data_IF_557770682177
#
_entry.id   IF_557770682177
#
_cell.length_a   1.000
_cell.length_b   1.000
_cell.length_c   1.000
_cell.angle_alpha   90.00
_cell.angle_beta   90.00
_cell.angle_gamma   90.00
#
_symmetry.space_group_name_H-M   'P 1'
#
loop_
_entity.id
_entity.type
_entity.pdbx_description
1 polymer ?
#
# COMPACT_ATOMS: atom_id res chain seq x y z
N UNK A 1 6.53 -11.51 7.56
CA UNK A 1 5.33 -10.18 7.85
C UNK A 1 4.16 -10.41 6.62
N UNK A 2 4.46 -10.37 5.51
CA UNK A 2 3.59 -9.87 4.93
C UNK A 2 3.29 -11.32 3.94
N UNK A 3 4.11 -12.20 3.23
CA UNK A 3 3.30 -13.01 2.38
C UNK A 3 2.85 -14.31 2.61
N UNK A 4 3.08 -14.89 3.89
CA UNK A 4 2.42 -15.87 4.77
C UNK A 4 0.72 -15.32 5.02
N UNK A 5 0.53 -14.28 5.08
CA UNK A 5 -0.88 -13.42 5.55
C UNK A 5 -1.76 -13.38 4.74
N UNK A 6 -3.15 -14.53 5.36
CA UNK A 6 -3.95 -14.73 4.28
C UNK A 6 -5.01 -13.96 4.25
N UNK A 7 -5.02 -12.66 5.05
CA UNK A 7 -5.73 -11.57 5.19
C UNK A 7 -5.95 -11.24 4.00
N UNK A 8 -6.99 -9.88 3.76
CA UNK A 8 -7.70 -9.73 2.23
C UNK A 8 -6.71 -8.49 2.15
N UNK A 9 -6.21 -7.78 1.10
CA UNK A 9 -5.28 -6.45 1.00
C UNK A 9 -5.68 -5.35 1.43
N UNK A 10 -6.89 -4.77 1.21
CA UNK A 10 -7.56 -3.69 1.41
C UNK A 10 -7.89 -3.91 3.42
N UNK A 11 -7.49 -2.32 4.02
CA UNK A 11 -8.00 -2.28 5.38
C UNK A 11 -6.32 -3.09 6.03
N UNK A 12 -6.49 -4.57 5.90
CA UNK A 12 -5.69 -5.08 6.65
C UNK A 12 -3.64 -5.30 6.51
N UNK A 13 -4.06 -4.63 5.28
CA UNK A 13 -2.32 -5.20 5.02
C UNK A 13 -1.77 -3.75 3.88
N UNK A 14 -2.62 -3.20 2.97
CA UNK A 14 -1.93 -2.25 1.94
C UNK A 14 -2.22 -0.89 2.49
N UNK A 15 -1.45 0.17 3.08
CA UNK A 15 -1.60 1.17 3.43
C UNK A 15 -2.23 2.03 2.60
N UNK A 16 -2.71 3.08 2.84
CA UNK A 16 -3.25 4.37 1.47
C UNK A 16 -2.54 5.64 1.79
N UNK A 17 -2.21 6.79 1.12
CA UNK A 17 -1.45 8.03 1.26
C UNK A 17 -3.22 8.80 0.54
N UNK A 18 -3.66 9.79 1.20
CA UNK A 18 -4.72 10.43 1.35
C UNK A 18 -4.08 12.14 0.60
N UNK A 19 -4.08 12.73 -0.49
CA UNK A 19 -3.56 13.94 -0.71
C UNK A 19 -4.41 14.89 -0.12
N UNK A 20 -3.68 16.10 -0.49
CA UNK A 20 -4.62 17.41 -0.01
C UNK A 20 -5.80 17.07 -1.14
N UNK A 21 -7.26 17.67 -0.71
CA UNK A 21 -8.44 17.51 -1.27
C UNK A 21 -8.11 18.33 -2.38
N UNK A 22 -8.97 17.84 -3.75
CA UNK A 22 -8.91 18.45 -5.02
C UNK A 22 -10.61 18.68 -5.14
N UNK A 23 -10.73 20.34 -5.60
CA UNK A 23 -11.55 20.69 -6.67
C UNK A 23 -12.28 20.73 -7.45
N UNK A 24 -12.87 19.86 -8.29
CA UNK A 24 -13.21 19.53 -9.98
C UNK A 24 -14.49 19.57 -10.05
N UNK A 25 -14.75 20.55 -11.28
CA UNK A 25 -15.93 21.18 -11.38
C UNK A 25 -16.92 20.30 -12.33
N UNK A 26 -15.62 19.47 -13.22
CA UNK A 26 -16.82 18.17 -13.73
C UNK A 26 -15.49 17.53 -14.48
N UNK A 27 -15.67 16.37 -14.89
CA UNK A 27 -15.35 14.97 -15.17
C UNK A 27 -13.94 15.84 -16.16
N UNK A 28 -14.17 16.48 -16.99
CA UNK A 28 -12.89 17.11 -17.70
C UNK A 28 -11.80 17.60 -16.91
N UNK A 29 -11.54 18.36 -15.57
CA UNK A 29 -10.80 18.75 -14.73
C UNK A 29 -10.34 17.36 -14.08
N UNK A 30 -10.92 16.83 -13.66
CA UNK A 30 -10.26 15.42 -13.14
C UNK A 30 -9.53 14.76 -13.88
N UNK A 31 -9.76 14.77 -15.48
CA UNK A 31 -8.90 13.68 -16.59
C UNK A 31 -7.92 14.68 -16.70
N UNK A 32 -7.83 16.09 -16.61
CA UNK A 32 -6.47 17.03 -16.67
C UNK A 32 -5.52 16.60 -15.45
N UNK A 33 -6.01 16.66 -14.20
CA UNK A 33 -5.56 16.46 -13.19
C UNK A 33 -4.85 14.71 -12.97
N UNK A 34 -5.99 13.64 -13.58
CA UNK A 34 -4.91 12.36 -13.94
C UNK A 34 -3.68 12.69 -14.74
N UNK A 35 -4.21 13.23 -15.79
CA UNK A 35 -2.95 13.53 -16.85
C UNK A 35 -1.46 13.94 -16.35
N UNK A 36 -1.77 14.82 -15.77
CA UNK A 36 -0.90 16.23 -14.98
C UNK A 36 -0.08 14.82 -14.53
N UNK A 37 -0.73 14.12 -13.38
CA UNK A 37 -0.14 13.25 -12.91
C UNK A 37 0.43 12.00 -13.17
N UNK A 38 -0.03 11.27 -14.51
CA UNK A 38 0.65 10.70 -14.55
C UNK A 38 2.37 11.29 -15.21
N UNK A 39 2.11 12.23 -16.01
CA UNK A 39 3.13 12.92 -16.32
C UNK A 39 4.18 12.96 -15.54
N UNK A 40 4.10 13.43 -14.52
CA UNK A 40 4.71 13.66 -13.06
C UNK A 40 5.38 12.29 -12.78
N UNK A 41 4.29 11.24 -12.93
CA UNK A 41 4.72 9.75 -12.19
C UNK A 41 6.18 9.43 -13.53
N UNK A 42 5.72 9.77 -14.67
CA UNK A 42 7.00 9.07 -15.80
C UNK A 42 7.79 9.60 -14.98
N UNK A 43 7.96 11.35 -15.52
CA UNK A 43 9.26 11.85 -14.90
C UNK A 43 10.07 10.63 -13.40
N UNK A 44 9.26 10.84 -12.73
CA UNK A 44 9.78 10.07 -11.64
C UNK A 44 10.42 8.48 -12.31
N UNK A 45 9.76 7.73 -12.71
CA UNK A 45 10.03 6.48 -13.27
C UNK A 45 11.14 6.62 -13.72
N UNK A 46 11.49 7.93 -15.08
CA UNK A 46 12.43 7.11 -15.54
C UNK A 46 13.93 8.32 -14.48
N UNK A 47 13.53 9.05 -13.68
CA UNK A 47 14.44 8.96 -12.60
C UNK A 47 15.15 7.44 -11.88
N UNK A 48 14.32 6.80 -11.04
CA UNK A 48 14.35 5.94 -11.43
C UNK A 48 14.92 4.59 -11.32
N UNK A 49 14.72 4.09 -12.57
CA UNK A 49 15.10 3.51 -13.61
C UNK A 49 16.73 3.84 -14.10
N UNK A 50 16.79 4.95 -14.60
CA UNK A 50 18.19 5.99 -14.73
C UNK A 50 19.05 5.65 -13.32
N UNK A 51 18.57 5.07 -11.81
CA UNK A 51 19.44 5.75 -10.96
C UNK A 51 19.82 6.79 -10.63
N UNK A 52 19.37 7.91 -10.81
CA UNK A 52 19.35 9.50 -11.22
C UNK A 52 18.40 10.20 -9.79
N UNK A 53 17.83 8.95 -9.10
CA UNK A 53 17.30 9.96 -7.51
C UNK A 53 18.77 10.14 -6.54
N UNK A 54 18.23 11.67 -6.26
CA UNK A 54 19.34 12.09 -4.74
C UNK A 54 19.26 10.57 -3.67
N UNK A 55 20.74 10.78 -3.34
CA UNK A 55 20.37 9.29 -2.19
C UNK A 55 20.16 9.76 -1.29
N UNK A 56 19.85 9.34 -0.30
CA UNK A 56 18.96 9.48 0.76
C UNK A 56 20.13 9.18 1.78
N UNK A 57 21.11 10.84 2.40
CA UNK A 57 22.07 10.31 3.41
C UNK A 57 23.02 8.86 4.00
N UNK A 58 23.22 7.80 3.11
CA UNK A 58 23.75 6.87 3.19
C UNK A 58 22.60 5.71 3.85
N UNK A 59 21.96 5.92 3.10
CA UNK A 59 20.16 4.99 3.53
C UNK A 59 20.13 3.93 2.07
N UNK A 60 20.30 3.04 2.71
CA UNK A 60 20.04 1.77 1.09
C UNK A 60 18.60 2.03 0.27
N UNK A 61 19.04 2.43 -0.79
CA UNK A 61 17.50 2.81 -2.31
C UNK A 61 16.98 2.08 -2.78
N UNK A 62 17.15 0.88 -2.52
CA UNK A 62 16.81 -0.39 -3.25
C UNK A 62 15.27 -0.71 -3.18
N UNK A 63 14.26 -0.08 -2.24
CA UNK A 63 13.03 0.16 -2.20
C UNK A 63 12.25 1.48 -3.11
N UNK A 64 13.07 2.16 -3.76
CA UNK A 64 12.66 2.69 -4.76
C UNK A 64 13.00 2.30 -6.10
N UNK A 65 13.64 1.46 -6.64
CA UNK A 65 13.89 0.58 -7.79
C UNK A 65 13.00 -1.07 -7.67
N UNK A 66 12.07 -0.99 -6.88
CA UNK A 66 11.31 -1.93 -6.71
C UNK A 66 10.09 -1.16 -7.15
N UNK A 67 10.07 -0.12 -7.10
CA UNK A 67 8.12 0.55 -6.99
C UNK A 67 7.79 0.55 -8.01
N UNK A 68 7.93 0.32 -9.42
CA UNK A 68 7.47 -0.04 -10.33
C UNK A 68 7.54 -1.10 -11.06
N UNK A 69 8.20 -2.35 -10.10
CA UNK A 69 8.84 -3.72 -11.02
C UNK A 69 8.68 -4.58 -10.24
N UNK A 70 7.75 -4.83 -8.57
CA UNK A 70 7.27 -5.91 -7.78
C UNK A 70 5.93 -6.15 -8.64
N UNK A 71 5.19 -7.34 -8.28
CA UNK A 71 3.93 -7.52 -8.37
C UNK A 71 3.55 -8.69 -7.01
N UNK A 72 2.38 -8.73 -6.40
CA UNK A 72 2.49 -9.88 -5.22
C UNK A 72 1.23 -10.49 -6.06
N UNK A 73 1.76 -11.66 -6.54
CA UNK A 73 1.18 -13.20 -7.04
C UNK A 73 0.45 -13.33 -5.93
N UNK A 74 -1.21 -13.99 -5.65
CA UNK A 74 -1.62 -14.46 -4.51
C UNK A 74 -1.23 -16.24 -4.78
N UNK A 75 -0.71 -16.79 -3.87
CA UNK A 75 -0.94 -18.30 -3.54
C UNK A 75 -1.43 -18.51 -2.79
N UNK A 76 -1.86 -20.26 -2.25
CA UNK A 76 -2.67 -20.72 -1.93
C UNK A 76 -2.38 -20.67 -0.62
N UNK A 77 -0.81 -21.14 -0.17
CA UNK A 77 -0.71 -20.85 1.44
C UNK A 77 0.47 -19.97 1.64
N UNK A 78 1.03 -19.39 0.74
CA UNK A 78 1.94 -18.20 0.25
C UNK A 78 2.23 -17.75 -0.60
N UNK A 79 2.22 -16.30 -0.49
CA UNK A 79 2.42 -15.51 -1.82
C UNK A 79 3.44 -14.98 -2.13
N UNK A 80 3.49 -14.68 -3.35
CA UNK A 80 4.81 -14.81 -4.17
C UNK A 80 5.57 -12.95 -4.38
N UNK A 81 6.05 -12.72 -4.15
CA UNK A 81 6.76 -11.15 -4.53
C UNK A 81 7.75 -11.47 -5.80
N UNK A 82 7.27 -11.24 -7.36
CA UNK A 82 7.92 -10.94 -8.44
C UNK A 82 8.15 -9.59 -8.53
N UNK A 83 9.68 -10.02 -8.77
CA UNK A 83 10.59 -8.86 -8.98
C UNK A 83 11.26 -8.93 -10.18
N UNK A 84 10.94 -7.54 -11.10
CA UNK A 84 11.41 -7.72 -12.34
C UNK A 84 12.89 -7.14 -12.17
N UNK A 85 14.19 -8.21 -12.72
CA UNK A 85 15.48 -8.05 -12.23
C UNK A 85 15.91 -6.96 -13.69
N UNK A 86 16.55 -6.41 -13.77
CA UNK A 86 17.51 -5.60 -14.73
C UNK A 86 18.87 -6.42 -14.98
N UNK A 87 18.75 -7.61 -14.72
CA UNK A 87 20.09 -8.24 -15.21
C UNK A 87 20.42 -9.70 -15.75
N UNK A 88 19.58 -9.07 -17.02
CA UNK A 88 20.04 -9.71 -18.61
C UNK A 88 20.04 -8.33 -19.39
N UNK A 89 21.30 -8.60 -20.32
CA UNK A 89 22.33 -7.92 -21.36
C UNK A 89 21.09 -7.57 -22.65
N UNK A 90 19.60 -7.32 -22.68
CA UNK A 90 19.06 -6.51 -23.65
C UNK A 90 18.43 -5.28 -23.64
N UNK A 91 19.53 -4.24 -24.00
CA UNK A 91 19.06 -2.85 -23.42
C UNK A 91 18.37 -2.28 -24.68
N UNK A 92 16.83 -2.58 -24.85
CA UNK A 92 16.08 -1.51 -25.06
C UNK A 92 15.34 -1.22 -24.18
N UNK A 93 15.27 0.52 -24.00
CA UNK A 93 14.42 1.14 -23.09
C UNK A 93 13.05 0.87 -23.28
N UNK A 94 12.53 -0.22 -22.85
CA UNK A 94 10.90 -0.90 -22.71
C UNK A 94 10.00 -0.04 -22.29
N UNK A 95 9.55 0.93 -23.03
CA UNK A 95 8.52 1.80 -22.58
C UNK A 95 7.46 0.80 -22.02
N UNK A 96 6.61 1.29 -20.92
CA UNK A 96 6.15 0.91 -20.28
C UNK A 96 4.16 1.22 -20.44
N UNK A 97 3.52 0.40 -19.90
CA UNK A 97 2.04 1.55 -19.82
C UNK A 97 1.26 1.28 -18.25
N UNK A 98 0.54 1.49 -18.29
CA UNK A 98 -0.24 2.01 -17.38
C UNK A 98 -2.16 1.18 -17.72
N UNK A 99 -2.38 0.75 -16.64
CA UNK A 99 -3.68 0.22 -16.23
C UNK A 99 -4.74 1.39 -16.13
N UNK A 100 -5.79 1.53 -16.72
CA UNK A 100 -6.68 2.47 -16.47
C UNK A 100 -8.26 1.92 -16.08
N UNK A 101 -8.32 1.81 -14.46
CA UNK A 101 -9.59 1.07 -13.71
C UNK A 101 -10.62 2.91 -14.21
N UNK A 102 -11.81 2.43 -14.89
CA UNK A 102 -12.60 3.08 -14.77
C UNK A 102 -14.26 2.60 -14.83
N UNK A 103 -15.37 2.57 -14.23
CA UNK A 103 -16.50 1.69 -13.89
C UNK A 103 -16.02 0.54 -14.58
N UNK A 104 -15.41 -0.10 -13.11
CA UNK A 104 -15.11 -2.09 -12.92
C UNK A 104 -14.29 -2.18 -14.51
N UNK A 105 -14.44 -1.24 -15.28
CA UNK A 105 -13.33 -1.92 -16.35
C UNK A 105 -11.91 -1.12 -16.49
N UNK A 106 -10.91 -2.09 -17.05
CA UNK A 106 -9.55 -2.23 -17.18
C UNK A 106 -9.33 -1.52 -18.37
N UNK A 107 -8.63 -0.93 -18.79
CA UNK A 107 -8.27 -0.51 -20.15
C UNK A 107 -6.55 -0.20 -20.00
N UNK A 108 -5.33 -0.64 -21.16
CA UNK A 108 -3.99 -0.38 -21.37
C UNK A 108 -4.08 1.35 -22.09
N UNK A 109 -3.27 1.71 -21.41
CA UNK A 109 -2.66 3.08 -21.59
C UNK A 109 -1.39 2.95 -21.69
N UNK A 110 -0.37 3.13 -23.11
CA UNK A 110 0.99 2.98 -23.49
C UNK A 110 1.28 3.94 -23.40
N UNK A 111 2.84 4.06 -22.11
CA UNK A 111 2.97 5.45 -21.81
C UNK A 111 3.97 5.95 -23.52
N UNK A 112 4.29 5.21 -24.25
CA UNK A 112 4.96 5.88 -25.51
C UNK A 112 4.13 5.33 -26.95
N UNK A 113 4.28 6.29 -27.65
CA UNK A 113 4.03 5.64 -29.07
C UNK A 113 5.13 6.32 -30.39
N UNK A 114 5.30 4.96 -31.05
CA UNK A 114 6.24 5.38 -32.10
C UNK A 114 8.03 5.74 -31.49
N UNK A 115 8.04 5.25 -30.19
CA UNK A 115 9.07 5.53 -29.47
C UNK A 115 9.40 6.97 -28.97
N UNK A 116 8.21 7.83 -28.62
CA UNK A 116 8.26 8.69 -28.46
C UNK A 116 7.17 8.83 -27.21
N UNK A 117 7.54 9.82 -25.97
CA UNK A 117 6.62 9.54 -24.94
C UNK A 117 5.27 10.33 -25.19
N UNK A 118 4.46 10.42 -24.62
CA UNK A 118 3.06 10.63 -24.62
C UNK A 118 3.61 11.83 -23.91
N UNK A 119 2.76 13.15 -24.53
CA UNK A 119 2.98 14.52 -23.90
C UNK A 119 1.41 14.43 -23.14
N UNK A 120 0.98 15.55 -22.22
CA UNK A 120 0.13 15.46 -21.01
C UNK A 120 -1.17 15.81 -22.13
N UNK A 121 -1.14 15.95 -23.06
CA UNK A 121 -2.41 16.50 -23.80
C UNK A 121 -2.46 15.27 -24.81
N UNK A 122 -1.54 13.96 -25.37
CA UNK A 122 -1.93 12.85 -25.56
C UNK A 122 -2.62 12.02 -24.25
N UNK A 123 -2.41 11.80 -23.62
CA UNK A 123 -1.91 11.26 -22.24
C UNK A 123 -4.27 11.73 -22.28
N UNK A 124 -4.20 12.96 -21.89
CA UNK A 124 -5.70 13.73 -21.59
C UNK A 124 -6.53 12.77 -22.49
N UNK A 125 -6.43 12.94 -24.27
CA UNK A 125 -6.80 12.45 -25.02
C UNK A 125 -7.27 11.09 -24.81
N UNK A 126 -6.41 10.16 -24.83
CA UNK A 126 -6.64 8.54 -24.53
C UNK A 126 -7.43 8.80 -23.30
N UNK A 127 -7.08 9.33 -21.95
CA UNK A 127 -8.06 9.36 -21.11
C UNK A 127 -9.13 9.63 -20.57
N UNK A 128 -9.58 10.43 -21.59
CA UNK A 128 -11.03 11.20 -21.91
C UNK A 128 -11.61 10.15 -23.64
N UNK A 129 -10.68 9.47 -23.69
CA UNK A 129 -11.44 8.29 -24.43
C UNK A 129 -12.17 7.03 -23.38
N UNK A 130 -11.21 6.27 -22.90
CA UNK A 130 -11.26 5.55 -21.83
C UNK A 130 -12.68 6.05 -21.13
N UNK A 131 -12.69 7.22 -20.70
CA UNK A 131 -14.13 7.15 -19.77
C UNK A 131 -15.15 7.44 -20.69
N UNK A 132 -15.36 8.13 -21.95
CA UNK A 132 -16.58 7.65 -22.61
C UNK A 132 -16.45 6.40 -22.91
N UNK A 133 -15.54 5.30 -22.82
CA UNK A 133 -15.55 3.68 -23.48
C UNK A 133 -15.87 3.50 -22.50
N UNK A 134 -15.98 3.18 -20.86
CA UNK A 134 -16.05 2.81 -20.15
C UNK A 134 -17.62 3.01 -19.32
N UNK A 135 -18.36 4.38 -20.08
CA UNK A 135 -20.11 4.89 -20.03
C UNK A 135 -20.54 3.62 -20.60
N UNK A 136 -20.27 3.06 -22.04
CA UNK A 136 -20.84 2.17 -22.85
C UNK A 136 -21.59 1.03 -22.48
N UNK A 137 -22.53 0.99 -21.48
CA UNK A 137 -23.28 -0.40 -21.04
C UNK A 137 -22.84 -1.33 -21.46
N UNK A 138 -23.71 -1.86 -22.85
CA UNK A 138 -23.24 -2.59 -23.89
C UNK A 138 -21.64 -3.87 -23.63
N UNK A 139 -20.67 -2.87 -23.80
CA UNK A 139 -19.71 -3.41 -23.54
C UNK A 139 -19.01 -3.44 -21.93
N UNK A 140 -19.57 -3.26 -20.92
CA UNK A 140 -19.38 -3.46 -19.63
C UNK A 140 -18.80 -5.12 -19.66
N UNK A 141 -17.40 -5.58 -18.80
CA UNK A 141 -17.48 -6.55 -18.26
C UNK A 141 -17.70 -6.55 -17.11
N UNK A 142 -17.58 -8.06 -16.45
CA UNK A 142 -18.04 -8.78 -15.00
C UNK A 142 -17.02 -7.59 -14.20
N UNK A 143 -17.17 -7.22 -13.27
CA UNK A 143 -16.04 -6.04 -11.97
C UNK A 143 -14.95 -7.73 -11.42
N UNK A 144 -13.58 -7.66 -12.62
CA UNK A 144 -13.04 -9.34 -11.98
C UNK A 144 -12.06 -8.16 -11.01
N UNK A 145 -11.68 -7.13 -11.01
CA UNK A 145 -10.92 -6.51 -10.06
C UNK A 145 -11.24 -6.58 -8.33
N UNK A 146 -12.64 -7.00 -7.85
CA UNK A 146 -13.35 -7.51 -6.99
C UNK A 146 -12.46 -8.78 -6.38
N UNK A 147 -11.81 -9.74 -7.23
CA UNK A 147 -11.20 -10.83 -6.59
C UNK A 147 -10.07 -10.50 -6.08
N UNK A 148 -9.52 -9.56 -6.45
CA UNK A 148 -8.06 -8.90 -5.35
C UNK A 148 -8.34 -8.04 -3.98
N UNK A 149 -9.47 -7.76 -3.60
CA UNK A 149 -10.03 -7.61 -2.34
C UNK A 149 -10.02 -8.47 -1.39
N UNK A 150 -10.21 -9.92 -1.69
CA UNK A 150 -10.36 -10.72 -1.21
C UNK A 150 -9.71 -11.40 -0.43
N UNK A 151 -10.05 -12.30 0.32
CA UNK A 151 -8.69 -12.91 1.17
C UNK A 151 -7.58 -14.12 0.01
N UNK A 152 -6.63 -14.28 0.44
CA UNK A 152 -5.52 -14.44 -0.39
C UNK A 152 -5.67 -15.52 -1.29
N UNK A 153 -6.42 -16.35 0.26
CA UNK A 153 -6.59 -18.07 -0.97
C UNK A 153 -7.65 -17.96 -1.52
N UNK A 154 -8.45 -17.23 -1.22
CA UNK A 154 -9.98 -16.87 -2.00
C UNK A 154 -9.35 -16.16 -3.38
N UNK A 155 -8.73 -15.28 -3.54
CA UNK A 155 -7.87 -15.04 -5.11
C UNK A 155 -7.37 -15.79 -5.36
N UNK A 156 -6.31 -16.49 -4.84
CA UNK A 156 -5.70 -17.40 -5.55
C UNK A 156 -6.42 -18.82 -6.42
N UNK A 157 -7.65 -18.99 -5.59
CA UNK A 157 -8.34 -19.95 -6.35
C UNK A 157 -9.21 -19.44 -7.60
N UNK A 158 -9.50 -18.33 -7.25
CA UNK A 158 -10.81 -17.63 -8.63
C UNK A 158 -9.41 -17.48 -9.72
N UNK A 159 -7.80 -16.89 -9.28
CA UNK A 159 -7.01 -16.99 -9.99
C UNK A 159 -6.44 -18.01 -10.85
N UNK A 160 -6.40 -19.14 -10.52
CA UNK A 160 -6.36 -20.26 -11.08
C UNK A 160 -7.24 -20.97 -11.80
N UNK A 161 -8.38 -20.40 -11.83
CA UNK A 161 -9.82 -20.71 -13.07
C UNK A 161 -9.86 -19.60 -13.79
N UNK A 162 -9.19 -18.26 -13.98
CA UNK A 162 -9.34 -17.30 -14.66
C UNK A 162 -7.93 -17.41 -15.68
N UNK A 163 -6.72 -18.20 -15.57
CA UNK A 163 -5.56 -18.87 -16.38
C UNK A 163 -6.06 -20.06 -17.23
N UNK A 164 -7.42 -20.51 -16.83
CA UNK A 164 -7.68 -21.43 -18.13
C UNK A 164 -7.99 -21.43 -19.22
N UNK A 165 -8.20 -19.90 -19.06
CA UNK A 165 -8.62 -19.17 -20.33
C UNK A 165 -7.41 -18.68 -20.99
N UNK A 166 -7.40 -18.79 -21.98
CA UNK A 166 -6.00 -17.88 -22.91
C UNK A 166 -6.27 -16.03 -22.56
N UNK A 167 -7.66 -15.82 -23.37
CA UNK A 167 -7.86 -14.66 -23.03
C UNK A 167 -7.59 -13.64 -21.56
N UNK A 168 -8.18 -14.36 -20.81
CA UNK A 168 -7.89 -14.00 -19.41
C UNK A 168 -6.57 -14.04 -19.13
N UNK A 169 -5.83 -14.83 -19.21
CA UNK A 169 -4.16 -15.08 -19.06
C UNK A 169 -3.52 -13.61 -20.07
N UNK A 170 -3.80 -13.03 -21.16
CA UNK A 170 -3.58 -12.12 -21.39
C UNK A 170 -3.72 -10.84 -20.86
N UNK A 171 -4.98 -10.47 -20.19
CA UNK A 171 -5.50 -9.70 -19.45
C UNK A 171 -4.88 -9.52 -18.05
N UNK A 172 -4.26 -10.98 -17.48
CA UNK A 172 -3.91 -11.20 -16.11
C UNK A 172 -2.42 -10.72 -16.17
N UNK A 173 -1.37 -11.03 -17.49
CA UNK A 173 -0.43 -10.82 -17.52
C UNK A 173 -0.12 -9.47 -18.05
N UNK A 174 -1.04 -8.48 -18.82
CA UNK A 174 -0.99 -7.02 -18.75
C UNK A 174 -1.23 -6.15 -17.35
N UNK A 175 -2.38 -6.77 -16.32
CA UNK A 175 -2.28 -6.56 -15.19
C UNK A 175 -1.28 -6.88 -13.91
N UNK A 176 -0.20 -7.92 -14.72
CA UNK A 176 0.69 -8.32 -13.66
C UNK A 176 2.00 -7.31 -14.19
N UNK A 177 1.97 -7.03 -15.58
CA UNK A 177 2.47 -6.06 -15.92
C UNK A 177 2.16 -4.65 -16.46
N UNK A 178 1.84 -3.42 -16.07
CA UNK A 178 1.75 -1.99 -16.23
C UNK A 178 2.76 -1.65 -14.86
N UNK A 179 3.26 -0.60 -15.02
CA UNK A 179 3.78 0.88 -14.17
C UNK A 179 2.86 0.77 -13.13
N UNK A 180 1.10 0.92 -12.90
CA UNK A 180 0.71 1.54 -12.09
C UNK A 180 -0.87 1.48 -12.23
N UNK A 181 -1.64 1.15 -11.60
CA UNK A 181 -3.13 1.51 -11.65
C UNK A 181 -3.47 2.32 -11.27
N UNK A 182 -3.96 3.52 -12.39
CA UNK A 182 -5.02 4.75 -11.82
C UNK A 182 -6.35 4.57 -11.86
N UNK A 183 -7.18 4.67 -10.68
CA UNK A 183 -8.40 4.63 -11.05
C UNK A 183 -9.21 5.68 -11.01
N UNK A 184 -9.80 5.91 -12.05
CA UNK A 184 -10.88 6.99 -12.20
C UNK A 184 -12.39 6.44 -11.22
N UNK A 185 -12.69 7.06 -10.29
CA UNK A 185 -13.37 7.05 -9.39
C UNK A 185 -14.96 7.41 -10.25
N UNK A 186 -15.79 7.40 -9.35
CA UNK A 186 -16.98 8.10 -9.88
C UNK A 186 -17.73 8.53 -8.28
N UNK A 187 -18.25 9.29 -8.64
CA UNK A 187 -18.70 10.05 -7.16
C UNK A 187 -19.86 9.48 -6.39
N UNK A 188 -19.35 9.48 -4.82
CA UNK A 188 -20.05 7.96 -3.84
C UNK A 188 -20.82 9.23 -3.03
N UNK A 189 -21.10 10.76 -3.92
CA UNK A 189 -22.43 10.99 -2.75
C UNK A 189 -22.05 11.29 -1.19
N UNK A 190 -20.95 10.45 -0.72
CA UNK A 190 -20.10 11.01 0.90
C UNK A 190 -19.54 12.10 0.81
N UNK A 191 -19.83 12.94 2.11
CA UNK A 191 -19.17 14.11 2.74
C UNK A 191 -18.06 13.78 2.54
N UNK A 192 -16.70 14.83 1.59
CA UNK A 192 -15.58 14.38 2.08
C UNK A 192 -14.84 15.02 2.90
N UNK A 193 -14.94 14.43 4.13
CA UNK A 193 -14.34 14.58 5.13
C UNK A 193 -12.61 13.82 5.19
N UNK A 194 -11.66 13.99 5.79
CA UNK A 194 -10.25 13.47 5.82
C UNK A 194 -10.64 12.03 6.15
N UNK A 195 -11.59 11.65 6.88
CA UNK A 195 -12.46 10.11 7.42
C UNK A 195 -12.95 9.52 6.07
N UNK A 196 -13.59 9.92 5.58
CA UNK A 196 -13.99 9.55 4.42
C UNK A 196 -13.27 9.26 3.02
N UNK A 197 -12.78 9.96 2.70
CA UNK A 197 -11.59 10.16 2.13
C UNK A 197 -10.33 9.16 2.04
N UNK A 198 -10.67 8.83 3.38
CA UNK A 198 -9.02 7.42 3.55
C UNK A 198 -10.01 6.18 3.64
N UNK A 199 -11.64 6.39 4.24
CA UNK A 199 -11.59 5.08 4.35
C UNK A 199 -12.27 4.70 2.57
N UNK A 200 -12.74 5.43 1.37
CA UNK A 200 -12.51 5.10 0.43
C UNK A 200 -11.40 5.15 -0.81
N UNK A 201 -10.11 5.44 -0.34
CA UNK A 201 -8.67 5.40 -0.96
C UNK A 201 -8.39 3.60 -0.29
N UNK A 202 -8.86 3.18 1.02
CA UNK A 202 -8.46 1.97 1.61
C UNK A 202 -9.58 1.28 1.21
N UNK A 203 -10.70 1.09 0.74
CA UNK A 203 -11.36 -0.13 0.12
C UNK A 203 -12.63 0.69 -0.54
N UNK A 204 -12.58 1.65 -1.25
CA UNK A 204 -13.39 2.36 -2.36
C UNK A 204 -15.02 2.46 -1.98
N UNK A 205 -15.17 1.50 -1.12
CA UNK A 205 -16.70 2.07 0.05
C UNK A 205 -17.39 0.44 -0.66
N UNK A 206 -16.85 -0.75 -1.18
CA UNK A 206 -17.78 -1.68 -0.74
C UNK A 206 -18.20 -1.66 -2.69
N UNK A 207 -18.47 -3.00 -3.03
CA UNK A 207 -18.74 -3.47 -4.35
C UNK A 207 -19.86 -2.55 -5.18
N UNK A 208 -20.73 -1.43 -4.41
CA UNK A 208 -21.52 -0.60 -4.69
C UNK A 208 -21.34 1.15 -5.35
N UNK A 209 -20.15 0.62 -5.17
CA UNK A 209 -19.35 1.74 -5.17
C UNK A 209 -17.94 1.76 -6.00
N UNK A 210 -16.92 2.10 -5.36
CA UNK A 210 -15.64 1.99 -6.07
C UNK A 210 -14.78 0.65 -5.90
N UNK A 211 -15.35 -0.18 -5.05
CA UNK A 211 -14.50 -1.04 -4.60
C UNK A 211 -14.10 -2.17 -5.24
N UNK A 212 -14.49 -2.35 -6.27
CA UNK A 212 -14.39 -2.91 -8.09
C UNK A 212 -13.58 -2.42 -8.75
N UNK A 213 -13.63 -0.80 -8.54
CA UNK A 213 -12.86 -0.38 -9.70
C UNK A 213 -11.04 -0.40 -9.14
N UNK A 214 -10.95 -1.25 -8.52
CA UNK A 214 -9.42 -1.25 -7.97
C UNK A 214 -8.64 -2.54 -8.66
N UNK A 215 -7.44 -2.80 -8.69
CA UNK A 215 -6.76 -3.96 -8.96
C UNK A 215 -5.57 -3.98 -7.53
N UNK A 216 -5.29 -5.03 -6.22
CA UNK A 216 -4.42 -4.73 -5.41
C UNK A 216 -3.11 -5.20 -6.42
N UNK A 217 -1.92 -4.14 -6.13
CA UNK A 217 -0.99 -4.58 -7.10
C UNK A 217 0.13 -3.68 -6.33
N UNK A 218 1.42 -4.25 -7.38
CA UNK A 218 2.64 -3.69 -7.04
C UNK A 218 3.49 -3.69 -8.83
N UNK A 219 4.07 -2.74 -9.51
CA UNK A 219 3.93 -2.75 -11.08
C UNK A 219 5.10 -3.36 -11.70
N UNK A 220 5.04 -3.89 -12.94
CA UNK A 220 5.82 -4.38 -13.92
C UNK A 220 5.08 -4.44 -15.60
N UNK A 221 6.19 -5.21 -16.52
CA UNK A 221 6.48 -4.63 -18.41
C UNK A 221 5.43 -5.91 -19.16
N UNK A 222 4.97 -5.58 -20.55
CA UNK A 222 5.08 -6.37 -21.57
C UNK A 222 4.85 -5.51 -22.99
N UNK A 223 4.93 -5.68 -24.34
CA UNK A 223 4.41 -5.45 -25.43
C UNK A 223 3.33 -5.78 -26.20
N UNK A 224 2.99 -5.37 -27.61
CA UNK A 224 2.96 -5.75 -28.86
C UNK A 224 2.27 -4.94 -30.25
N UNK A 225 3.27 -4.74 -31.33
CA UNK A 225 2.89 -3.85 -32.05
C UNK A 225 1.60 -3.18 -33.08
N UNK A 226 1.00 -2.34 -33.47
CA UNK A 226 0.11 -2.08 -34.63
C UNK A 226 0.71 -0.62 -34.99
N UNK A 227 0.47 -0.24 -36.23
CA UNK A 227 0.76 0.22 -37.22
C UNK A 227 -0.40 1.37 -37.38
N UNK A 228 -0.49 2.78 -37.45
CA UNK A 228 -1.22 4.05 -37.72
C UNK A 228 -0.56 5.30 -37.48
N UNK A 229 -1.20 6.32 -38.19
CA UNK A 229 -0.98 7.84 -37.90
C UNK A 229 -1.38 8.41 -37.14
N UNK A 230 -2.58 7.93 -36.53
CA UNK A 230 -3.13 8.34 -35.28
C UNK A 230 -2.76 7.56 -33.63
N UNK A 231 -2.92 8.25 -32.39
CA UNK A 231 -2.96 7.74 -31.56
C UNK A 231 -3.82 6.45 -31.41
N UNK A 232 -3.40 5.27 -30.84
CA UNK A 232 -4.23 4.19 -31.25
C UNK A 232 -5.16 4.19 -30.01
N UNK A 233 -6.30 4.04 -30.44
CA UNK A 233 -7.46 3.88 -29.28
C UNK A 233 -7.51 2.57 -27.76
N UNK A 234 -7.32 3.11 -26.83
CA UNK A 234 -7.00 2.07 -25.92
C UNK A 234 -7.84 1.22 -25.67
N UNK A 235 -6.88 -0.22 -25.61
CA UNK A 235 -7.13 -1.50 -25.03
C UNK A 235 -8.19 -1.65 -24.15
N UNK A 236 -9.06 -2.12 -23.90
CA UNK A 236 -10.13 -2.71 -23.04
C UNK A 236 -9.61 -4.11 -22.93
N UNK A 237 -9.55 -4.74 -21.26
CA UNK A 237 -9.14 -5.90 -21.37
C UNK A 237 -10.39 -6.85 -21.00
N UNK A 238 -10.57 -7.60 -21.53
CA UNK A 238 -11.44 -8.70 -21.90
C UNK A 238 -11.52 -10.22 -21.36
N UNK A 239 -12.68 -10.18 -20.59
CA UNK A 239 -12.28 -11.31 -19.66
C UNK A 239 -14.09 -12.48 -19.90
N UNK A 240 -13.34 -13.61 -20.36
CA UNK A 240 -14.60 -14.92 -20.27
C UNK A 240 -14.42 -15.58 -18.70
N UNK A 241 -15.89 -14.88 -18.41
CA UNK A 241 -16.02 -15.39 -16.81
C UNK A 241 -17.49 -16.58 -17.41
N UNK A 242 -17.09 -17.96 -16.49
CA UNK A 242 -17.84 -19.16 -15.90
C UNK A 242 -18.69 -18.52 -15.09
N UNK A 243 -19.85 -19.38 -15.07
CA UNK A 243 -20.85 -19.35 -14.23
C UNK A 243 -20.30 -19.22 -12.94
N UNK A 244 -19.24 -20.36 -12.28
CA UNK A 244 -18.46 -20.71 -11.60
C UNK A 244 -17.62 -18.86 -10.89
N UNK A 245 -16.94 -18.49 -12.09
CA UNK A 245 -16.21 -17.36 -11.68
C UNK A 245 -16.96 -15.84 -11.31
N UNK A 246 -18.12 -16.00 -12.12
CA UNK A 246 -19.22 -15.12 -10.91
C UNK A 246 -19.41 -15.30 -10.53
N UNK A 247 -20.07 -16.79 -9.60
CA UNK A 247 -20.30 -16.72 -8.45
C UNK A 247 -19.68 -16.92 -7.25
N UNK A 248 -17.92 -16.63 -8.17
CA UNK A 248 -16.97 -16.31 -6.78
C UNK A 248 -16.83 -15.18 -6.74
N UNK A 249 -17.49 -13.97 -7.72
CA UNK A 249 -17.09 -12.76 -8.17
C UNK A 249 -18.41 -11.96 -6.86
N UNK A 250 -19.34 -12.45 -6.94
CA UNK A 250 -20.68 -12.29 -6.22
C UNK A 250 -19.78 -12.88 -4.50
N UNK A 251 -19.14 -13.75 -4.29
CA UNK A 251 -18.76 -13.85 -3.31
C UNK A 251 -17.95 -13.43 -2.66
N UNK A 252 -17.22 -12.55 -3.12
CA UNK A 252 -15.78 -11.60 -2.90
C UNK A 252 -16.35 -10.01 -2.99
N UNK A 253 -17.25 -9.55 -3.55
CA UNK A 253 -18.61 -8.72 -3.51
C UNK A 253 -18.97 -8.73 -1.92
N UNK A 254 -19.70 -9.78 -1.44
CA UNK A 254 -20.07 -10.11 0.16
C UNK A 254 -18.97 -9.78 0.90
N UNK A 255 -17.14 -10.40 0.87
CA UNK A 255 -16.51 -10.31 1.58
C UNK A 255 -15.90 -8.90 1.96
N UNK A 256 -15.96 -8.09 0.76
CA UNK A 256 -15.56 -6.47 0.73
C UNK A 256 -16.80 -5.76 1.27
N UNK A 257 -17.71 -5.88 1.43
CA UNK A 257 -19.09 -5.47 1.78
C UNK A 257 -18.70 -5.33 3.69
N UNK A 258 -18.73 -6.55 3.85
CA UNK A 258 -18.12 -6.93 5.29
C UNK A 258 -16.92 -6.48 5.56
N UNK A 259 -15.85 -6.18 5.10
CA UNK A 259 -14.57 -5.56 5.24
C UNK A 259 -14.83 -4.06 5.53
N UNK A 260 -15.93 -3.63 5.14
CA UNK A 260 -16.08 -1.75 4.63
C UNK A 260 -17.01 -1.65 5.81
N UNK A 261 -17.96 -3.07 6.28
CA UNK A 261 -19.04 -2.87 7.56
C UNK A 261 -18.21 -2.62 9.23
N UNK A 262 -17.26 -3.66 8.93
CA UNK A 262 -16.22 -3.98 9.85
C UNK A 262 -15.15 -2.35 10.92
N UNK A 263 -15.07 -1.47 9.10
CA UNK A 263 -13.94 -0.83 9.59
C UNK A 263 -14.03 0.42 10.46
N UNK A 264 -13.89 0.63 11.42
CA UNK A 264 -14.04 2.00 12.29
C UNK A 264 -12.98 3.13 12.15
N UNK A 265 -13.02 4.01 11.88
CA UNK A 265 -11.88 4.83 11.43
C UNK A 265 -11.96 6.17 11.31
N UNK A 266 -11.17 6.92 11.93
CA UNK A 266 -11.04 8.58 12.68
C UNK A 266 -10.10 9.24 12.16
N UNK A 267 -9.96 10.10 11.30
CA UNK A 267 -8.77 10.84 11.37
C UNK A 267 -8.70 12.19 12.07
N UNK A 268 -8.35 11.87 13.25
CA UNK A 268 -7.66 13.24 13.94
C UNK A 268 -6.79 13.75 13.85
N UNK A 269 -7.37 15.33 13.58
CA UNK A 269 -6.13 16.76 13.36
C UNK A 269 -5.89 17.44 14.60
N UNK A 270 -5.20 16.63 15.74
CA UNK A 270 -4.53 17.31 17.03
C UNK A 270 -3.78 18.94 16.55
N UNK A 271 -4.79 19.89 17.10
CA UNK A 271 -4.40 21.53 16.93
C UNK A 271 -3.66 21.98 18.13
N UNK A 272 -3.85 21.56 18.94
CA UNK A 272 -3.31 22.10 20.57
C UNK A 272 -1.69 22.21 20.52
N UNK A 273 -0.66 21.92 19.63
CA UNK A 273 0.26 22.20 19.82
C UNK A 273 1.20 20.60 18.36
N UNK A 274 2.43 20.76 18.33
CA UNK A 274 3.29 20.04 17.65
C UNK A 274 4.30 19.63 17.87
N UNK A 275 5.50 19.70 16.74
CA UNK A 275 6.81 19.16 17.29
C UNK A 275 7.88 20.41 17.87
N UNK A 276 7.22 21.98 17.83
CA UNK A 276 8.35 23.08 18.14
C UNK A 276 7.91 22.88 19.67
N UNK A 277 6.87 22.69 20.03
CA UNK A 277 6.50 22.43 21.70
C UNK A 277 7.14 21.35 22.19
N UNK A 278 7.01 19.95 21.69
CA UNK A 278 7.45 19.22 22.67
C UNK A 278 9.34 19.01 21.82
N UNK A 279 9.86 19.75 21.41
CA UNK A 279 11.01 19.55 21.39
C UNK A 279 11.83 20.73 22.10
N UNK A 280 11.10 22.10 22.51
CA UNK A 280 11.37 22.99 23.79
C UNK A 280 11.39 22.36 25.10
N UNK A 281 10.70 21.28 25.06
CA UNK A 281 10.61 20.38 26.15
C UNK A 281 11.76 19.60 26.04
N UNK A 282 12.53 19.40 25.79
CA UNK A 282 13.91 18.60 25.61
C UNK A 282 13.25 17.12 25.13
N UNK A 283 12.00 17.05 24.79
CA UNK A 283 11.96 15.47 24.35
C UNK A 283 11.67 15.26 22.88
N UNK A 284 11.87 14.22 22.11
CA UNK A 284 11.79 13.35 20.91
C UNK A 284 10.46 13.46 20.70
N UNK A 285 9.81 14.27 19.93
CA UNK A 285 8.22 14.04 19.47
C UNK A 285 7.95 12.65 19.01
N UNK A 286 9.00 12.06 18.28
CA UNK A 286 7.82 10.23 18.43
C UNK A 286 7.56 9.83 19.06
N UNK A 287 9.06 9.62 20.28
CA UNK A 287 8.90 9.45 21.62
C UNK A 287 7.50 9.38 22.66
N UNK A 288 7.42 10.56 22.46
CA UNK A 288 6.26 11.79 23.52
C UNK A 288 5.05 11.28 22.68
N UNK A 289 4.43 11.24 21.23
CA UNK A 289 3.59 10.42 21.03
C UNK A 289 3.37 9.11 20.92
N UNK A 290 4.19 8.51 20.92
CA UNK A 290 4.45 6.59 21.37
C UNK A 290 3.68 6.96 22.79
N UNK A 291 4.43 7.44 23.85
CA UNK A 291 4.00 7.76 25.04
C UNK A 291 3.11 8.17 25.84
N UNK A 292 1.98 8.81 24.97
CA UNK A 292 0.83 9.87 24.67
C UNK A 292 -0.30 8.39 24.34
N UNK A 293 0.18 7.54 23.31
CA UNK A 293 -0.54 6.36 22.35
C UNK A 293 -0.91 5.38 23.43
N UNK A 294 0.29 5.30 24.26
CA UNK A 294 0.15 4.34 25.49
C UNK A 294 -0.05 4.81 26.57
N UNK A 295 -0.45 5.84 27.10
CA UNK A 295 -1.42 6.47 27.97
C UNK A 295 -2.68 6.30 27.46
N UNK A 296 -3.21 7.10 26.35
CA UNK A 296 -4.62 6.75 25.77
C UNK A 296 -5.37 5.40 25.49
N UNK A 297 -4.32 4.29 25.29
CA UNK A 297 -4.67 3.11 25.25
C UNK A 297 -4.99 2.92 26.87
N UNK A 298 -4.37 3.13 27.77
CA UNK A 298 -4.73 2.75 29.63
C UNK A 298 -5.47 3.51 30.00
N UNK A 299 -5.78 4.58 29.69
CA UNK A 299 -7.11 5.08 30.09
C UNK A 299 -8.60 4.66 29.55
N UNK A 300 -8.30 4.19 28.18
CA UNK A 300 -9.40 2.95 28.43
C UNK A 300 -9.61 1.82 28.23
N UNK A 301 -8.67 0.93 28.85
CA UNK A 301 -8.71 -0.10 28.81
C UNK A 301 -7.91 -0.72 30.46
N UNK A 302 -7.62 0.24 31.07
CA UNK A 302 -6.86 -0.22 31.87
C UNK A 302 -5.50 -1.33 31.95
N UNK A 303 -5.57 -1.53 30.65
CA UNK A 303 -4.18 -2.61 30.19
C UNK A 303 -3.03 -2.10 29.60
N UNK A 304 -2.17 -2.61 29.65
CA UNK A 304 -0.96 -2.45 28.56
C UNK A 304 -0.90 -3.46 27.29
N UNK A 305 -0.73 -3.61 26.43
CA UNK A 305 -0.76 -4.59 25.38
C UNK A 305 1.18 -4.10 24.55
N UNK A 306 1.43 -5.33 23.72
CA UNK A 306 2.09 -5.28 23.08
C UNK A 306 1.66 -4.76 21.65
N UNK A 307 2.69 -3.31 21.91
CA UNK A 307 2.97 -2.61 20.60
C UNK A 307 3.97 -2.60 19.63
N UNK A 308 3.78 -2.91 18.37
CA UNK A 308 4.27 -2.28 17.35
C UNK A 308 4.58 -0.70 16.65
N UNK A 309 6.15 -0.65 16.97
CA UNK A 309 6.30 0.53 16.06
C UNK A 309 7.19 0.18 14.69
N UNK A 310 7.18 0.50 14.01
CA UNK A 310 8.02 0.67 12.80
C UNK A 310 9.46 1.49 13.04
N UNK A 311 10.84 0.84 12.91
CA UNK A 311 11.79 1.54 13.13
C UNK A 311 12.14 1.24 11.90
N UNK A 312 12.88 2.03 10.31
CA UNK A 312 13.70 2.09 9.60
C UNK A 312 15.22 1.08 10.17
N UNK A 313 15.60 0.24 9.28
CA UNK A 313 16.26 -0.70 8.93
C UNK A 313 17.41 -0.31 7.74
N UNK A 314 16.64 1.45 7.30
CA UNK A 314 17.52 1.95 5.11
C UNK A 314 19.32 1.55 5.32
N UNK A 315 19.29 1.95 6.99
CA UNK A 315 20.97 2.50 7.46
C UNK A 315 21.76 0.63 6.68
N UNK A 316 20.99 -0.18 6.50
CA UNK A 316 21.90 -1.52 5.96
C UNK A 316 21.31 -1.82 4.98
N UNK A 317 22.03 -2.18 3.98
CA UNK A 317 21.74 -2.92 2.61
C UNK A 317 20.75 -4.22 3.04
N UNK A 318 19.33 -3.46 1.80
CA UNK A 318 18.62 -4.12 1.95
C UNK A 318 17.59 -3.86 3.75
N UNK A 319 17.52 -3.11 3.60
CA UNK A 319 17.14 -2.97 5.49
C UNK A 319 15.66 -2.48 5.02
N UNK A 320 14.78 -2.80 5.81
CA UNK A 320 13.38 -2.67 5.66
C UNK A 320 12.99 -2.18 7.06
N UNK A 321 12.41 -2.30 8.10
CA UNK A 321 11.98 -2.19 9.01
C UNK A 321 11.95 -3.71 10.57
N UNK A 322 12.14 -2.83 11.53
CA UNK A 322 12.47 -3.25 12.67
C UNK A 322 11.60 -2.95 13.82
N UNK A 323 10.55 -3.71 15.08
CA UNK A 323 10.03 -3.34 15.74
C UNK A 323 10.85 -2.70 16.81
N UNK A 324 9.83 -1.70 17.15
CA UNK A 324 10.33 -0.75 18.75
C UNK A 324 9.24 -1.51 19.49
N UNK A 325 9.54 -1.86 20.64
CA UNK A 325 8.39 -1.73 21.84
C UNK A 325 7.95 -1.04 22.63
N UNK A 326 7.09 -0.15 21.94
CA UNK A 326 6.50 1.22 23.04
C UNK A 326 5.85 0.71 24.19
N UNK A 327 5.47 -0.46 24.67
CA UNK A 327 5.04 -0.84 25.57
C UNK A 327 5.83 -1.10 26.95
N UNK A 328 6.74 -0.19 27.23
CA UNK A 328 7.43 -0.25 28.27
C UNK A 328 7.22 -0.29 29.66
N UNK A 329 7.75 -0.49 31.04
CA UNK A 329 7.32 -0.47 31.75
C UNK A 329 7.21 1.02 32.53
N UNK A 330 8.26 1.97 31.76
CA UNK A 330 8.38 3.19 32.35
C UNK A 330 6.94 3.86 31.56
N UNK A 331 6.51 3.28 30.42
CA UNK A 331 5.13 3.90 29.64
C UNK A 331 4.09 3.42 30.55
N UNK A 332 4.52 2.20 31.58
CA UNK A 332 2.99 1.62 32.50
C UNK A 332 2.96 2.08 33.91
N UNK A 333 4.07 2.74 34.16
CA UNK A 333 4.26 3.75 35.49
C UNK A 333 3.73 4.94 35.82
N UNK A 334 3.69 5.61 33.84
CA UNK A 334 3.52 6.84 33.85
C UNK A 334 2.22 6.68 33.73
N UNK A 335 1.19 5.54 33.11
CA UNK A 335 0.33 5.47 32.85
C UNK A 335 -1.13 5.58 34.05
N UNK A 336 -0.35 4.65 35.04
CA UNK A 336 -0.79 4.46 35.95
C UNK A 336 -0.84 5.64 37.12
N UNK A 337 0.35 6.16 37.02
CA UNK A 337 0.35 7.48 37.66
C UNK A 337 -1.05 8.35 37.42
N UNK A 338 -0.68 8.60 36.17
CA UNK A 338 -1.73 9.36 35.22
C UNK A 338 -3.14 9.05 35.64
N UNK A 339 -3.98 8.26 35.78
CA UNK A 339 -4.99 7.35 35.93
C UNK A 339 -5.02 7.09 37.41
N UNK A 340 -4.24 7.33 38.44
CA UNK A 340 -4.64 7.24 39.59
C UNK A 340 -5.74 8.18 39.80
N UNK A 341 -7.13 7.40 40.61
CA UNK A 341 -8.10 8.13 41.13
C UNK A 341 -7.83 8.36 42.40
N UNK A 342 -6.74 7.86 43.22
CA UNK A 342 -6.66 8.39 44.76
C UNK A 342 -6.29 10.09 45.15
N UNK A 343 -5.73 10.47 43.53
CA UNK A 343 -4.66 11.58 43.76
C UNK A 343 -3.86 11.40 44.72
N UNK A 344 -3.17 10.16 44.93
CA UNK A 344 -1.72 10.05 45.63
C UNK A 344 -0.39 10.42 45.06
N UNK A 345 -0.58 10.93 43.85
CA UNK A 345 0.78 11.00 42.71
C UNK A 345 0.47 12.28 42.80
N UNK A 346 1.52 12.88 43.21
CA UNK A 346 2.08 14.87 42.68
C UNK A 346 2.51 15.04 41.31
N UNK A 347 1.80 16.04 40.63
CA UNK A 347 2.32 16.45 39.12
C UNK A 347 3.79 16.57 38.88
N UNK A 348 4.68 17.07 40.14
CA UNK A 348 5.98 16.77 39.73
C UNK A 348 6.39 15.52 39.29
N UNK A 349 6.32 14.51 40.40
CA UNK A 349 6.41 12.96 39.66
C UNK A 349 5.73 12.24 38.67
N UNK A 350 4.47 12.65 38.42
CA UNK A 350 4.43 12.23 37.25
C UNK A 350 5.05 12.90 35.89
N UNK A 351 5.51 13.62 36.33
CA UNK A 351 6.67 14.75 34.89
C UNK A 351 7.93 14.04 34.62
N UNK A 352 8.36 13.67 35.86
CA UNK A 352 9.38 12.64 36.26
C UNK A 352 9.01 11.32 35.46
N UNK A 353 8.28 10.36 35.40
CA UNK A 353 7.89 9.03 34.95
C UNK A 353 7.61 9.64 33.45
N UNK A 354 6.90 10.57 33.05
CA UNK A 354 7.24 10.92 31.93
C UNK A 354 8.31 11.15 30.86
N UNK A 355 9.26 11.64 31.84
CA UNK A 355 10.82 11.74 31.05
C UNK A 355 11.10 10.33 31.02
N UNK A 356 10.92 9.84 31.86
CA UNK A 356 11.66 8.35 32.16
C UNK A 356 11.50 7.55 30.79
N UNK A 357 9.65 7.66 30.85
CA UNK A 357 9.19 6.91 29.76
C UNK A 357 9.89 7.27 27.97
N UNK A 358 9.81 8.81 28.48
CA UNK A 358 10.18 9.16 26.70
C UNK A 358 11.70 9.50 26.81
N UNK A 359 12.61 8.95 27.34
CA UNK A 359 13.90 8.82 27.44
C UNK A 359 14.25 7.19 27.25
N UNK A 360 13.19 6.46 28.26
CA UNK A 360 13.53 4.73 27.85
C UNK A 360 12.98 5.16 26.04
N UNK A 361 12.44 5.41 26.03
CA UNK A 361 11.39 5.09 24.48
C UNK A 361 12.36 5.53 23.04
N UNK A 362 12.79 6.71 23.63
CA UNK A 362 14.19 7.51 22.86
C UNK A 362 15.62 6.47 22.51
N UNK A 363 15.73 5.66 23.72
CA UNK A 363 16.81 4.90 23.96
C UNK A 363 16.45 3.46 23.14
N UNK A 364 15.03 2.70 23.36
CA UNK A 364 14.78 1.64 22.38
C UNK A 364 15.01 1.82 20.68
N UNK A 365 14.21 3.50 20.38
CA UNK A 365 14.44 3.51 19.05
C UNK A 365 15.88 3.64 18.40
N UNK A 366 17.02 4.16 19.53
CA UNK A 366 18.29 4.69 18.67
C UNK A 366 19.20 2.80 18.89
N UNK A 367 18.25 1.76 19.70
CA UNK A 367 19.02 0.52 19.72
C UNK A 367 18.42 -0.29 18.40
N UNK A 368 17.53 0.18 17.81
CA UNK A 368 17.33 -0.87 16.41
C UNK A 368 17.69 -0.26 15.73
N UNK A 369 17.68 1.31 15.62
CA UNK A 369 18.72 1.88 14.71
C UNK A 369 20.47 0.88 14.35
N UNK A 370 21.13 0.93 15.43
CA UNK A 370 22.69 0.15 16.00
C UNK A 370 22.20 -1.26 15.99
N UNK A 371 21.03 -2.19 15.69
CA UNK A 371 21.07 -3.79 15.72
C UNK A 371 20.92 -4.32 16.77
N UNK A 372 21.03 -3.53 18.03
CA UNK A 372 21.48 -4.48 19.31
C UNK A 372 20.54 -5.65 19.94
N UNK A 373 19.19 -5.29 19.37
CA UNK A 373 18.07 -5.58 20.15
C UNK A 373 16.90 -5.94 19.19
N UNK A 374 16.80 -7.16 18.75
CA UNK A 374 15.47 -7.93 17.48
C UNK A 374 14.66 -8.66 17.73
N UNK A 375 13.93 -8.39 17.11
CA UNK A 375 12.76 -9.39 17.17
C UNK A 375 13.17 -10.28 15.88
N UNK A 376 13.65 -9.80 15.21
CA UNK A 376 14.38 -10.61 13.87
C UNK A 376 15.28 -11.49 14.33
N UNK A 377 16.55 -11.00 15.32
CA UNK A 377 17.29 -12.14 15.56
C UNK A 377 16.26 -13.33 16.85
N UNK A 378 15.29 -13.23 17.04
CA UNK A 378 14.63 -14.13 17.56
C UNK A 378 14.28 -14.35 16.84
N UNK A 379 13.35 -14.09 15.29
CA UNK A 379 12.54 -14.64 14.78
C UNK A 379 13.81 -15.39 13.44
N UNK A 380 14.72 -15.04 13.40
CA UNK A 380 16.31 -15.78 12.63
C UNK A 380 16.47 -17.32 13.45
N UNK A 381 16.36 -16.99 15.01
CA UNK A 381 16.43 -18.17 15.64
C UNK A 381 15.48 -19.14 15.57
N UNK A 382 14.36 -18.72 15.89
CA UNK A 382 13.46 -19.21 15.56
C UNK A 382 12.99 -20.55 14.18
N UNK A 383 13.55 -19.93 13.23
CA UNK A 383 13.63 -20.11 11.75
C UNK A 383 14.86 -20.24 11.37
N UNK A 384 16.06 -21.33 12.24
CA UNK A 384 16.92 -21.60 12.21
C UNK A 384 16.98 -22.98 13.19
N UNK A 385 16.56 -24.11 12.41
CA UNK A 385 16.46 -25.39 13.16
C UNK A 385 18.24 -25.74 12.28
N UNK A 386 18.67 -25.75 13.86
CA UNK A 386 20.43 -25.98 13.68
C UNK A 386 20.30 -27.93 14.24
N UNK A 387 20.26 -28.56 13.00
CA UNK A 387 20.66 -30.00 13.42
C UNK A 387 21.91 -29.99 13.62
N UNK A 388 22.00 -30.41 15.01
CA UNK A 388 23.51 -30.64 15.45
C UNK A 388 23.87 -32.26 15.74
N UNK A 389 24.49 -32.23 14.83
CA UNK A 389 24.85 -34.04 14.72
C UNK A 389 25.74 -34.16 15.58
N UNK A 390 25.95 -34.95 16.80
CA UNK A 390 26.98 -35.44 17.96
C UNK A 390 27.88 -36.28 16.79
N UNK A 391 28.75 -36.65 16.57
CA UNK A 391 29.29 -38.05 16.61
C UNK A 391 30.47 -38.30 17.73
N UNK A 392 30.08 -39.31 18.05
CA UNK A 392 30.17 -40.39 19.33
C UNK A 392 31.47 -41.12 18.40
N UNK A 393 32.92 -40.77 18.15
CA UNK A 393 34.05 -41.90 18.33
C UNK A 393 33.72 -43.09 18.89
N UNK A 394 33.75 -44.39 18.06
CA UNK A 394 33.49 -45.65 17.96
C UNK A 394 34.86 -46.43 17.58
#
# INVERSE_FOLDING_TARGET
MYLNNRLALPVNSSPVLVFPRQDFRDRDDSLRFAAHLISGLMEYKVMVDRRTLPPDCELCMEQYYHLFTSYRRPGLQKDSLITQSSTGAEKTPEHGHIIVASNNQFFVLNLTEKSRWLDESDILTQLTRISKMAEKMEEQRPPVGLFTSDGRTEWAKARDLLLKDPVNRESLELMERCVCVLCLDEPTGVQPTDSNRASLILHGGGHDKNGANRWSRSPSKLMKRSSASDLPVPQRLSWNCSSQILSMLSSSANNLQRLVRNLDMEVLRFRGYGKDFIKKQKMSPDAYIQVALQLAFYRCTRKSVSTYESASTRRFRHGRVENIRSSTAEALHFSRAMTDEGGCVQDSEKMERLRKAVDTQTHNTKMVHSHFYTTQNSNILNSTEFYFATHRTG
#
